data_IF_320867567939
#
_entry.id   IF_320867567939
#
_cell.length_a   1.000
_cell.length_b   1.000
_cell.length_c   1.000
_cell.angle_alpha   90.00
_cell.angle_beta   90.00
_cell.angle_gamma   90.00
#
_symmetry.space_group_name_H-M   'P 1'
#
loop_
_entity.id
_entity.type
_entity.pdbx_description
1 polymer ?
#
# COMPACT_ATOMS: atom_id res chain seq x y z
N UNK A 1 -11.32 -28.54 -31.80
CA UNK A 1 -10.26 -27.72 -33.00
C UNK A 1 -8.76 -26.87 -32.46
N UNK A 2 -7.66 -27.78 -32.62
CA UNK A 2 -6.88 -26.89 -32.04
C UNK A 2 -6.23 -25.52 -32.64
N UNK A 3 -6.17 -24.64 -32.26
CA UNK A 3 -5.74 -23.28 -32.97
C UNK A 3 -4.13 -23.89 -33.57
N UNK A 4 -4.30 -23.37 -34.54
CA UNK A 4 -2.87 -23.44 -35.61
C UNK A 4 -2.24 -22.00 -35.22
N UNK A 5 -1.05 -21.76 -35.22
CA UNK A 5 -0.33 -20.19 -34.75
C UNK A 5 -0.83 -19.47 -36.37
N UNK A 6 -1.45 -18.10 -35.56
CA UNK A 6 -1.87 -16.63 -36.57
C UNK A 6 -0.86 -16.78 -37.65
N UNK A 7 -1.50 -16.84 -39.00
CA UNK A 7 -1.03 -16.30 -40.31
C UNK A 7 0.12 -14.69 -39.92
N UNK A 8 1.46 -15.01 -40.35
CA UNK A 8 2.31 -13.86 -40.35
C UNK A 8 1.61 -12.58 -41.25
N UNK A 9 1.80 -11.62 -41.16
CA UNK A 9 1.87 -10.46 -42.00
C UNK A 9 1.96 -10.73 -43.42
N UNK A 10 3.67 -11.17 -43.62
CA UNK A 10 3.84 -11.39 -45.27
C UNK A 10 3.21 -12.29 -45.88
N UNK A 11 2.78 -13.34 -44.94
CA UNK A 11 2.30 -14.35 -45.86
C UNK A 11 0.47 -14.01 -45.78
N UNK A 12 0.15 -13.01 -45.22
CA UNK A 12 -0.81 -12.25 -45.59
C UNK A 12 -1.04 -11.27 -46.76
N UNK A 13 0.20 -10.65 -46.52
CA UNK A 13 0.48 -9.86 -48.08
C UNK A 13 0.61 -10.84 -49.44
N UNK A 14 0.95 -11.85 -49.82
CA UNK A 14 1.26 -12.40 -50.34
C UNK A 14 0.35 -13.47 -50.90
N UNK A 15 -0.20 -14.34 -49.88
CA UNK A 15 -1.93 -14.23 -50.23
C UNK A 15 -3.00 -13.39 -50.88
N UNK A 16 -2.58 -12.10 -50.63
CA UNK A 16 -3.86 -11.34 -51.00
C UNK A 16 -3.26 -10.58 -52.52
N UNK A 17 -1.91 -10.82 -52.63
CA UNK A 17 -0.84 -10.27 -53.93
C UNK A 17 -1.72 -11.76 -55.04
N UNK A 18 -1.63 -12.75 -54.37
CA UNK A 18 -1.45 -13.74 -55.57
C UNK A 18 -3.24 -13.62 -55.72
N UNK A 19 -3.94 -13.63 -54.44
CA UNK A 19 -5.37 -14.07 -55.17
C UNK A 19 -6.14 -12.58 -55.95
N UNK A 20 -5.65 -11.18 -55.83
CA UNK A 20 -6.47 -10.68 -56.30
C UNK A 20 -5.39 -9.99 -56.92
N UNK A 21 -3.87 -9.98 -57.15
CA UNK A 21 -3.54 -9.75 -59.03
C UNK A 21 -3.02 -11.03 -60.08
N UNK A 22 -2.62 -11.97 -59.19
CA UNK A 22 -2.00 -13.23 -60.18
C UNK A 22 -3.67 -14.09 -60.31
N UNK A 23 -4.81 -13.77 -59.83
CA UNK A 23 -5.72 -14.43 -59.64
C UNK A 23 -5.99 -15.70 -59.54
N UNK A 24 -4.66 -16.40 -58.71
CA UNK A 24 -4.52 -17.74 -58.23
C UNK A 24 -5.73 -18.41 -57.85
N UNK A 25 -5.95 -19.49 -57.85
CA UNK A 25 -6.99 -20.36 -57.44
C UNK A 25 -6.52 -20.82 -55.63
N UNK A 26 -7.49 -20.90 -54.86
CA UNK A 26 -7.31 -20.77 -53.09
C UNK A 26 -5.97 -22.23 -52.92
N UNK A 27 -6.67 -23.43 -54.19
CA UNK A 27 -5.66 -24.55 -53.76
C UNK A 27 -3.98 -24.87 -54.51
N UNK A 28 -3.90 -23.51 -54.93
CA UNK A 28 -2.68 -23.43 -56.14
C UNK A 28 -1.83 -21.94 -54.72
N UNK A 29 -2.37 -21.66 -54.29
CA UNK A 29 -2.29 -20.26 -52.96
C UNK A 29 -1.50 -21.37 -51.68
N UNK A 30 -2.27 -22.39 -51.99
CA UNK A 30 -2.25 -23.31 -49.97
C UNK A 30 -1.22 -24.26 -50.63
N UNK A 31 -0.83 -24.65 -51.93
CA UNK A 31 0.28 -25.44 -52.10
C UNK A 31 1.64 -24.77 -52.08
N UNK A 32 1.48 -23.41 -52.72
CA UNK A 32 2.62 -22.46 -52.80
C UNK A 32 2.98 -21.76 -51.85
N UNK A 33 2.18 -21.55 -50.46
CA UNK A 33 2.60 -20.72 -49.00
C UNK A 33 2.37 -21.86 -48.01
N UNK A 34 1.97 -23.20 -48.59
CA UNK A 34 1.60 -23.65 -47.48
C UNK A 34 0.63 -23.89 -46.36
N UNK A 35 -0.58 -23.09 -46.66
CA UNK A 35 -1.32 -22.12 -45.79
C UNK A 35 -2.59 -23.15 -45.82
N UNK A 36 -3.25 -23.27 -44.88
CA UNK A 36 -4.71 -24.05 -45.43
C UNK A 36 -5.93 -23.24 -46.03
N UNK A 37 -6.50 -23.67 -47.24
CA UNK A 37 -7.32 -22.88 -48.10
C UNK A 37 -8.33 -22.19 -47.73
N UNK A 38 -8.88 -22.81 -46.65
CA UNK A 38 -9.92 -22.28 -45.52
C UNK A 38 -9.58 -21.23 -44.89
N UNK A 39 -8.36 -20.97 -44.33
CA UNK A 39 -7.54 -20.34 -43.38
C UNK A 39 -7.04 -18.81 -43.97
N UNK A 40 -6.76 -18.96 -45.43
CA UNK A 40 -6.49 -17.70 -46.41
C UNK A 40 -7.87 -17.55 -46.97
N UNK A 41 -8.72 -18.05 -47.23
CA UNK A 41 -10.26 -17.23 -47.87
C UNK A 41 -10.96 -16.30 -46.35
N UNK A 42 -10.77 -17.52 -45.64
CA UNK A 42 -11.84 -16.48 -44.13
C UNK A 42 -10.59 -15.54 -43.80
N UNK A 43 -9.63 -15.56 -44.13
CA UNK A 43 -8.56 -14.29 -44.16
C UNK A 43 -8.98 -12.42 -44.56
N UNK A 44 -8.90 -13.06 -45.71
CA UNK A 44 -9.52 -11.86 -46.95
C UNK A 44 -10.54 -11.57 -46.65
N UNK A 45 -11.79 -12.63 -46.77
CA UNK A 45 -13.26 -12.56 -46.88
C UNK A 45 -13.60 -11.86 -45.42
N UNK A 46 -12.58 -11.33 -43.96
CA UNK A 46 -12.40 -10.61 -42.87
C UNK A 46 -12.13 -9.05 -43.08
N UNK A 47 -10.99 -9.19 -44.12
CA UNK A 47 -10.67 -8.25 -43.89
C UNK A 47 -11.57 -7.12 -45.23
N UNK A 48 -11.89 -8.11 -46.24
CA UNK A 48 -12.99 -7.29 -47.56
C UNK A 48 -14.16 -6.65 -46.55
N UNK A 49 -14.83 -7.63 -45.38
CA UNK A 49 -15.85 -7.42 -44.20
C UNK A 49 -15.87 -5.76 -43.89
N UNK A 50 -14.62 -5.57 -43.31
CA UNK A 50 -14.03 -4.15 -42.84
C UNK A 50 -13.84 -3.03 -43.76
N UNK A 51 -12.66 -3.49 -44.60
CA UNK A 51 -12.01 -2.43 -45.52
C UNK A 51 -12.32 -2.45 -47.14
N UNK A 52 -13.98 -3.07 -47.70
CA UNK A 52 -14.37 -3.09 -48.81
C UNK A 52 -13.34 -3.90 -49.60
N UNK A 53 -13.46 -4.55 -50.65
CA UNK A 53 -12.78 -5.15 -52.14
C UNK A 53 -11.47 -4.31 -52.49
N UNK A 54 -11.52 -2.99 -52.30
CA UNK A 54 -10.23 -2.63 -53.12
C UNK A 54 -8.80 -3.15 -52.54
N UNK A 55 -7.98 -3.17 -53.69
CA UNK A 55 -6.60 -3.80 -53.36
C UNK A 55 -5.95 -2.92 -52.58
N UNK A 56 -5.94 -1.48 -52.39
CA UNK A 56 -5.05 -0.68 -51.57
C UNK A 56 -5.54 -0.71 -50.33
N UNK A 57 -7.05 -0.57 -50.17
CA UNK A 57 -7.64 -1.02 -48.34
C UNK A 57 -7.49 -2.28 -48.30
N UNK A 58 -7.36 -2.89 -48.99
CA UNK A 58 -7.19 -4.66 -47.97
C UNK A 58 -5.41 -4.49 -47.59
N UNK A 59 -5.00 -4.38 -48.83
CA UNK A 59 -3.28 -4.44 -47.92
C UNK A 59 -3.33 -3.73 -46.69
N UNK A 60 -3.61 -2.48 -46.88
CA UNK A 60 -3.62 -1.09 -45.32
C UNK A 60 -4.17 -2.10 -43.96
N UNK A 61 -5.59 -2.90 -44.38
CA UNK A 61 -5.87 -3.79 -43.35
C UNK A 61 -4.57 -4.64 -42.82
N UNK A 62 -3.83 -5.33 -43.55
CA UNK A 62 -2.66 -6.33 -43.58
C UNK A 62 -2.17 -5.49 -42.24
N UNK A 63 -2.76 -6.71 -40.59
CA UNK A 63 -1.97 -5.81 -40.06
C UNK A 63 -2.41 -5.74 -38.64
N UNK A 64 -4.11 -5.13 -39.08
CA UNK A 64 -4.76 -4.84 -37.96
C UNK A 64 -5.94 -5.88 -37.63
N UNK A 65 -5.39 -7.31 -38.02
CA UNK A 65 -6.03 -8.54 -37.20
C UNK A 65 -5.83 -8.45 -35.69
N UNK A 66 -6.04 -7.46 -34.62
CA UNK A 66 -6.13 -7.53 -33.03
C UNK A 66 -6.98 -8.99 -33.20
N UNK A 67 -6.05 -9.98 -32.30
CA UNK A 67 -6.67 -11.19 -32.38
C UNK A 67 -7.75 -11.27 -31.21
N UNK A 68 -9.23 -11.15 -31.88
CA UNK A 68 -10.55 -11.28 -31.58
C UNK A 68 -10.41 -12.25 -30.11
N UNK A 69 -9.81 -11.73 -29.08
CA UNK A 69 -9.54 -12.73 -28.21
C UNK A 69 -11.33 -13.25 -27.56
N UNK A 70 -11.61 -14.47 -27.65
CA UNK A 70 -12.77 -15.17 -26.60
C UNK A 70 -12.99 -14.31 -25.54
N UNK A 71 -14.41 -13.61 -25.56
CA UNK A 71 -14.80 -12.54 -23.85
C UNK A 71 -13.99 -13.59 -23.36
N UNK A 72 -13.05 -13.15 -22.01
CA UNK A 72 -12.62 -13.60 -20.90
C UNK A 72 -13.73 -14.01 -20.03
N UNK A 73 -13.58 -14.93 -18.99
CA UNK A 73 -14.94 -15.66 -18.18
C UNK A 73 -14.96 -14.65 -17.57
N UNK A 74 -16.34 -14.55 -17.42
CA UNK A 74 -16.97 -13.62 -16.39
C UNK A 74 -16.56 -13.51 -15.18
N UNK A 75 -16.27 -12.03 -14.54
CA UNK A 75 -15.92 -12.03 -13.35
C UNK A 75 -17.21 -12.59 -12.18
N UNK A 76 -16.46 -13.07 -10.92
CA UNK A 76 -17.56 -14.19 -10.20
C UNK A 76 -18.11 -12.43 -9.54
N UNK A 77 -17.68 -11.61 -9.13
CA UNK A 77 -18.14 -10.31 -8.76
C UNK A 77 -17.86 -9.26 -9.44
N UNK A 78 -18.51 -8.42 -10.29
CA UNK A 78 -17.57 -7.55 -11.22
C UNK A 78 -18.18 -5.97 -10.23
N UNK A 79 -17.59 -4.86 -10.49
CA UNK A 79 -17.70 -3.61 -10.14
C UNK A 79 -18.94 -3.57 -9.86
N UNK A 80 -19.68 -2.74 -8.57
CA UNK A 80 -20.63 -2.23 -8.47
C UNK A 80 -22.14 -3.64 -8.19
N UNK A 81 -21.21 -4.65 -8.07
CA UNK A 81 -22.24 -6.00 -7.74
C UNK A 81 -22.81 -5.80 -6.20
N UNK A 82 -23.48 -6.33 -5.70
CA UNK A 82 -23.69 -6.07 -4.47
C UNK A 82 -22.67 -6.98 -3.37
N UNK A 83 -22.28 -7.65 -3.87
CA UNK A 83 -20.96 -8.62 -3.01
C UNK A 83 -19.88 -7.16 -3.17
N UNK A 84 -19.26 -6.92 -4.03
CA UNK A 84 -18.14 -5.54 -4.21
C UNK A 84 -19.11 -4.60 -3.66
N UNK A 85 -20.00 -3.97 -3.43
CA UNK A 85 -20.36 -3.01 -2.31
C UNK A 85 -20.44 -3.50 -1.14
N UNK A 86 -20.87 -4.63 -0.90
CA UNK A 86 -20.46 -5.30 0.80
C UNK A 86 -19.35 -5.62 1.31
N UNK A 87 -18.22 -5.81 0.43
CA UNK A 87 -16.84 -5.76 0.46
C UNK A 87 -16.55 -4.13 1.00
N UNK A 88 -16.95 -3.05 0.31
CA UNK A 88 -16.59 -2.35 0.79
C UNK A 88 -16.93 -1.49 1.93
N UNK A 89 -17.92 -1.66 1.64
CA UNK A 89 -18.71 -1.50 3.33
C UNK A 89 -18.26 -2.09 4.96
N UNK A 90 -17.90 -3.29 4.22
CA UNK A 90 -17.39 -3.69 5.76
C UNK A 90 -16.04 -2.88 5.62
N UNK A 91 -15.05 -2.73 4.56
CA UNK A 91 -13.79 -2.47 5.10
C UNK A 91 -13.61 -0.86 5.73
N UNK A 92 -15.01 -0.28 5.61
CA UNK A 92 -14.97 0.86 6.02
C UNK A 92 -15.05 1.16 7.81
N UNK A 93 -15.69 -0.03 8.30
CA UNK A 93 -16.31 -0.20 9.69
C UNK A 93 -14.87 -0.52 10.56
N UNK A 94 -15.29 0.01 11.82
CA UNK A 94 -14.22 0.26 12.70
C UNK A 94 -13.24 -1.43 13.07
N UNK A 95 -14.45 -1.92 12.88
CA UNK A 95 -14.29 -3.43 13.73
C UNK A 95 -13.22 -4.32 12.70
N UNK A 96 -13.00 -3.47 11.29
CA UNK A 96 -12.53 -4.01 9.96
C UNK A 96 -11.13 -3.42 10.14
N UNK A 97 -10.44 -3.00 11.00
CA UNK A 97 -9.41 -1.73 10.81
C UNK A 97 -8.10 -2.89 11.33
N UNK A 98 -7.42 -3.04 10.45
CA UNK A 98 -6.06 -4.02 10.49
C UNK A 98 -6.15 -4.73 9.87
N UNK A 99 -7.70 -5.46 9.59
CA UNK A 99 -7.49 -6.18 8.66
C UNK A 99 -7.08 -6.52 7.20
N UNK A 100 -6.59 -7.88 7.30
CA UNK A 100 -6.27 -7.46 5.46
C UNK A 100 -7.50 -8.04 4.81
N UNK A 101 -6.98 -7.82 3.67
CA UNK A 101 -7.99 -7.57 2.23
C UNK A 101 -8.68 -9.29 2.46
N UNK A 102 -8.15 -10.34 2.64
CA UNK A 102 -8.67 -11.54 2.88
C UNK A 102 -9.84 -11.71 4.00
N UNK A 103 -9.53 -11.53 4.94
CA UNK A 103 -10.10 -11.11 6.48
C UNK A 103 -11.54 -10.15 6.18
N UNK A 104 -11.36 -9.34 5.31
CA UNK A 104 -12.58 -7.97 4.93
C UNK A 104 -13.27 -9.18 3.95
N UNK A 105 -12.81 -9.83 2.92
CA UNK A 105 -13.64 -10.96 2.23
C UNK A 105 -14.46 -11.62 3.21
N UNK A 106 -13.73 -12.68 3.95
CA UNK A 106 -14.49 -13.08 4.75
C UNK A 106 -15.66 -12.60 5.68
N UNK A 107 -15.46 -11.58 6.10
CA UNK A 107 -16.52 -10.67 7.26
C UNK A 107 -16.95 -10.18 6.06
N UNK A 108 -16.86 -10.20 4.73
CA UNK A 108 -18.35 -9.97 3.44
C UNK A 108 -18.67 -11.08 3.08
N UNK A 109 -18.14 -12.35 4.10
CA UNK A 109 -18.94 -13.24 3.59
C UNK A 109 -18.57 -13.52 1.92
N UNK A 110 -17.33 -13.27 1.21
CA UNK A 110 -17.07 -13.94 0.14
C UNK A 110 -15.58 -14.91 0.05
N UNK A 111 -16.79 -15.87 -0.58
CA UNK A 111 -15.52 -16.97 -0.96
C UNK A 111 -14.61 -16.51 -2.24
N UNK A 112 -13.82 -15.90 -1.97
CA UNK A 112 -12.82 -15.20 -3.19
C UNK A 112 -11.41 -15.83 -2.77
N UNK A 113 -10.54 -15.72 -3.83
CA UNK A 113 -9.06 -16.19 -3.84
C UNK A 113 -8.40 -15.10 -2.93
N UNK A 114 -7.16 -15.13 -1.96
CA UNK A 114 -6.74 -14.03 -1.61
C UNK A 114 -6.18 -12.62 -2.59
N UNK A 115 -5.54 -12.94 -3.89
CA UNK A 115 -5.17 -12.25 -4.89
C UNK A 115 -6.55 -11.59 -5.35
N UNK A 116 -7.54 -11.64 -5.47
CA UNK A 116 -8.83 -11.64 -6.35
C UNK A 116 -9.44 -10.49 -4.96
N UNK A 117 -9.71 -10.82 -3.44
CA UNK A 117 -9.70 -10.09 -2.76
C UNK A 117 -9.34 -8.76 -2.67
N UNK A 118 -7.37 -8.63 -2.91
CA UNK A 118 -6.54 -7.26 -3.06
C UNK A 118 -6.95 -7.07 -4.33
N UNK A 119 -7.49 -7.26 -5.63
CA UNK A 119 -7.65 -6.77 -6.90
C UNK A 119 -8.99 -6.09 -6.69
N UNK A 120 -9.67 -6.47 -5.48
CA UNK A 120 -11.02 -5.93 -5.59
C UNK A 120 -11.02 -5.04 -4.72
N UNK A 121 -10.52 -4.71 -3.64
CA UNK A 121 -10.19 -4.14 -3.01
C UNK A 121 -9.77 -2.27 -3.26
N UNK A 122 -8.67 -3.17 -4.24
CA UNK A 122 -7.51 -1.75 -4.73
C UNK A 122 -8.28 -1.42 -6.26
N UNK A 123 -8.86 -2.29 -6.84
CA UNK A 123 -9.27 -1.78 -8.58
C UNK A 123 -10.66 -1.52 -8.67
N UNK A 124 -11.23 -2.15 -7.63
CA UNK A 124 -12.59 -1.81 -7.72
C UNK A 124 -13.09 -0.95 -7.12
N UNK A 125 -12.73 -0.25 -5.48
CA UNK A 125 -13.49 0.19 -4.90
C UNK A 125 -12.30 1.66 -4.81
N UNK A 126 -10.39 1.01 -5.65
CA UNK A 126 -9.98 2.43 -5.11
C UNK A 126 -9.05 2.50 -3.33
N UNK A 127 -9.38 1.74 -2.93
CA UNK A 127 -8.67 1.43 -1.23
C UNK A 127 -7.40 1.34 -1.41
N UNK A 128 -6.61 1.93 -0.60
CA UNK A 128 -5.22 1.55 -0.44
C UNK A 128 -4.84 1.49 1.54
N UNK A 129 -3.99 0.84 1.71
CA UNK A 129 -3.74 0.67 2.77
C UNK A 129 -3.04 1.71 3.69
N UNK A 130 -3.69 2.42 4.77
CA UNK A 130 -3.25 3.93 5.52
C UNK A 130 -2.77 3.44 6.64
N UNK A 131 -1.87 4.63 7.35
CA UNK A 131 -1.44 4.08 8.56
C UNK A 131 -2.24 5.70 9.47
N UNK A 132 -3.60 5.20 10.20
CA UNK A 132 -3.70 6.49 10.90
C UNK A 132 -3.34 7.52 11.14
N UNK A 133 -3.51 8.77 11.06
CA UNK A 133 -2.31 9.95 11.83
C UNK A 133 -2.77 10.01 13.15
N UNK A 134 -1.45 10.27 13.83
CA UNK A 134 -2.05 10.59 15.52
C UNK A 134 -2.16 12.00 15.92
N UNK A 135 -2.75 12.61 14.97
CA UNK A 135 -2.68 14.34 15.48
C UNK A 135 -4.07 14.34 15.24
N UNK A 136 -4.72 15.31 15.94
CA UNK A 136 -6.62 15.15 15.85
C UNK A 136 -6.32 16.42 14.43
N UNK A 137 -7.57 16.66 14.08
CA UNK A 137 -7.88 17.27 12.86
C UNK A 137 -7.98 18.45 13.96
N UNK A 138 -7.45 19.74 13.63
CA UNK A 138 -7.76 21.29 14.18
C UNK A 138 -8.57 21.74 13.47
N UNK A 139 -9.65 22.74 14.22
CA UNK A 139 -10.51 23.53 13.70
C UNK A 139 -9.81 24.48 13.06
N UNK A 140 -10.94 25.30 12.38
CA UNK A 140 -10.18 26.59 11.25
C UNK A 140 -9.85 27.48 12.73
N UNK A 141 -10.22 27.94 13.62
CA UNK A 141 -9.65 28.71 14.50
C UNK A 141 -8.61 28.49 14.97
N UNK A 142 -8.16 27.06 15.23
CA UNK A 142 -6.95 26.67 15.65
C UNK A 142 -5.60 26.68 14.94
N UNK A 143 -6.00 26.21 13.63
CA UNK A 143 -5.47 26.37 12.36
C UNK A 143 -4.91 27.76 12.37
N UNK A 144 -5.80 28.97 12.26
CA UNK A 144 -5.58 30.34 12.14
C UNK A 144 -4.57 30.97 13.38
N UNK A 145 -4.86 30.61 14.31
CA UNK A 145 -4.03 31.05 15.88
C UNK A 145 -2.54 29.49 15.67
N UNK A 146 -2.67 28.82 15.29
CA UNK A 146 -1.22 28.07 14.60
C UNK A 146 -0.07 29.52 13.48
N UNK A 147 -0.97 30.04 12.53
CA UNK A 147 -0.23 30.47 11.90
C UNK A 147 0.17 31.51 12.18
N UNK A 148 -0.58 32.53 13.03
CA UNK A 148 -0.67 33.71 13.58
C UNK A 148 0.90 33.16 14.41
N UNK A 149 1.05 32.40 15.70
CA UNK A 149 1.79 32.24 16.60
C UNK A 149 3.41 31.84 15.39
N UNK A 150 3.54 31.17 14.70
CA UNK A 150 4.41 30.64 13.71
C UNK A 150 4.70 32.04 13.37
N UNK A 151 3.77 33.02 12.52
CA UNK A 151 4.41 34.15 12.23
C UNK A 151 5.19 35.08 12.77
N UNK A 152 5.08 35.48 14.24
CA UNK A 152 5.11 36.14 15.29
C UNK A 152 6.51 34.92 15.77
N UNK A 153 6.50 33.97 15.90
CA UNK A 153 7.83 33.43 16.67
C UNK A 153 8.67 33.81 15.48
N UNK A 154 8.66 33.37 14.21
CA UNK A 154 9.88 33.63 12.94
C UNK A 154 10.37 35.03 13.31
N UNK A 155 9.38 35.84 14.07
CA UNK A 155 10.44 37.45 14.01
C UNK A 155 11.05 38.00 15.16
N UNK A 156 10.95 36.72 16.14
CA UNK A 156 11.66 36.37 17.44
C UNK A 156 13.02 35.98 17.35
N UNK A 157 14.06 36.74 18.41
CA UNK A 157 15.22 35.69 18.03
C UNK A 157 15.01 34.38 18.68
N UNK A 158 15.96 33.33 18.33
CA UNK A 158 16.01 32.07 18.60
C UNK A 158 16.25 31.67 20.50
N UNK A 159 17.00 32.54 20.87
CA UNK A 159 17.46 32.79 22.22
C UNK A 159 16.58 33.02 23.02
N UNK A 160 15.51 33.79 22.48
CA UNK A 160 14.25 34.16 23.42
C UNK A 160 13.23 33.26 23.83
N UNK A 161 13.50 31.80 23.21
CA UNK A 161 12.66 30.48 23.40
C UNK A 161 13.32 29.61 24.38
N UNK A 162 12.84 29.35 25.65
CA UNK A 162 13.00 28.31 26.00
C UNK A 162 12.12 27.11 26.33
N UNK A 163 12.12 26.25 25.60
CA UNK A 163 11.01 25.24 25.17
C UNK A 163 11.38 23.85 26.59
N UNK A 164 10.03 23.87 27.13
CA UNK A 164 9.77 22.65 27.96
C UNK A 164 8.89 22.02 27.13
N UNK A 165 9.04 20.32 27.87
CA UNK A 165 8.09 19.77 27.60
C UNK A 165 7.74 18.45 28.18
N UNK A 166 6.91 17.91 28.32
CA UNK A 166 6.43 16.76 29.01
C UNK A 166 6.42 15.52 28.03
N UNK A 167 7.23 14.39 28.26
CA UNK A 167 6.90 13.42 27.70
C UNK A 167 6.70 11.81 28.67
N UNK A 168 5.71 11.55 27.83
CA UNK A 168 4.93 10.31 28.55
C UNK A 168 5.73 8.91 27.70
N UNK A 169 6.16 8.33 28.79
CA UNK A 169 6.28 6.85 28.51
C UNK A 169 5.79 5.88 28.48
N UNK A 170 4.91 5.53 27.61
CA UNK A 170 3.77 4.82 28.00
C UNK A 170 4.27 2.85 27.86
N UNK A 171 4.24 2.18 28.86
CA UNK A 171 4.76 0.87 28.90
C UNK A 171 3.44 -0.10 28.53
N UNK A 172 3.49 -1.22 28.02
CA UNK A 172 2.58 -1.83 27.55
C UNK A 172 1.49 -1.71 26.27
N UNK A 173 1.45 -0.39 26.01
CA UNK A 173 0.96 -0.12 25.02
C UNK A 173 1.06 -1.38 23.47
N UNK A 174 -0.23 -1.54 22.77
CA UNK A 174 0.44 -2.30 21.69
C UNK A 174 0.65 -1.09 20.54
N UNK A 175 1.85 -1.93 20.32
CA UNK A 175 3.02 -1.58 19.15
C UNK A 175 2.12 -1.21 17.84
N UNK A 176 2.05 0.24 17.95
CA UNK A 176 1.28 0.94 16.51
C UNK A 176 -0.09 0.96 16.21
N UNK A 177 -1.01 1.31 16.00
CA UNK A 177 -1.78 1.63 15.51
C UNK A 177 -1.93 0.50 14.00
N UNK A 178 -3.16 -0.34 13.67
CA UNK A 178 -3.04 -0.99 12.63
C UNK A 178 -3.47 -0.04 11.65
N UNK A 179 -2.97 -0.42 10.31
CA UNK A 179 -3.57 0.34 9.44
C UNK A 179 -4.71 -0.23 8.72
N UNK A 180 -5.48 0.98 7.88
CA UNK A 180 -7.19 1.01 7.85
C UNK A 180 -6.99 1.15 6.44
N UNK A 181 -7.93 0.47 5.67
CA UNK A 181 -8.04 0.33 4.38
C UNK A 181 -8.94 1.73 3.97
N UNK A 182 -9.05 2.44 3.41
CA UNK A 182 -9.43 3.71 2.65
C UNK A 182 -9.98 3.97 1.70
N UNK A 183 -10.61 4.75 0.79
CA UNK A 183 -10.70 5.34 -0.43
C UNK A 183 -9.33 6.21 -1.14
N UNK A 184 -8.69 6.04 -2.14
CA UNK A 184 -7.81 6.98 -2.12
C UNK A 184 -8.30 8.39 -2.33
N UNK A 185 -7.56 9.47 -1.48
CA UNK A 185 -8.12 10.59 -1.93
C UNK A 185 -8.60 11.31 -0.52
N UNK A 186 -9.36 9.89 0.15
CA UNK A 186 -10.34 10.69 1.38
C UNK A 186 -9.51 11.37 2.48
N UNK A 187 -10.42 12.21 3.31
CA UNK A 187 -9.85 12.78 4.72
C UNK A 187 -8.96 11.75 5.55
N UNK A 188 -8.16 12.28 5.77
CA UNK A 188 -7.00 11.26 6.58
C UNK A 188 -8.00 10.74 7.62
N UNK A 189 -8.44 11.77 8.34
CA UNK A 189 -9.05 12.36 9.42
C UNK A 189 -10.28 11.24 9.80
N UNK A 190 -11.17 11.20 8.84
CA UNK A 190 -12.43 10.00 9.38
C UNK A 190 -12.01 9.13 9.57
N UNK A 191 -10.68 8.54 9.44
CA UNK A 191 -10.56 6.90 10.24
C UNK A 191 -9.33 7.15 11.05
N UNK A 192 -9.40 8.64 11.64
CA UNK A 192 -9.01 8.62 13.49
C UNK A 192 -9.46 7.33 14.25
N UNK A 193 -8.37 6.41 14.33
CA UNK A 193 -9.13 5.28 15.08
C UNK A 193 -8.60 5.41 16.83
N UNK A 194 -9.39 5.88 17.85
CA UNK A 194 -9.06 6.26 19.28
C UNK A 194 -8.38 5.52 19.74
N UNK A 195 -7.69 5.93 20.21
CA UNK A 195 -6.28 5.30 20.84
C UNK A 195 -7.18 4.56 22.00
N UNK A 196 -8.08 3.77 22.13
CA UNK A 196 -9.06 3.32 23.63
C UNK A 196 -8.22 2.15 24.37
N UNK A 197 -6.77 2.02 23.78
CA UNK A 197 -5.84 1.04 24.14
C UNK A 197 -5.00 2.65 25.70
N UNK A 198 -5.47 2.14 26.68
CA UNK A 198 -4.95 2.86 27.78
C UNK A 198 -3.83 2.64 28.20
N UNK A 199 -2.67 2.81 28.63
CA UNK A 199 -1.20 2.35 28.41
C UNK A 199 -1.68 1.45 29.59
N UNK A 200 -0.50 0.83 30.18
CA UNK A 200 -0.77 -0.22 31.82
C UNK A 200 -0.41 0.74 32.50
N UNK A 201 0.39 1.63 32.28
CA UNK A 201 1.26 2.41 33.38
C UNK A 201 1.78 4.02 32.67
N UNK A 202 1.86 4.85 32.62
CA UNK A 202 2.49 5.85 32.16
C UNK A 202 3.65 6.97 33.01
N UNK A 203 4.97 7.18 32.59
CA UNK A 203 5.63 7.52 33.41
C UNK A 203 5.72 8.84 32.70
N UNK A 204 5.62 10.22 33.49
CA UNK A 204 6.07 11.42 32.93
C UNK A 204 7.44 12.10 33.50
N UNK A 205 8.43 12.38 32.15
CA UNK A 205 9.40 13.01 32.32
C UNK A 205 9.40 14.42 31.73
N UNK A 206 10.01 14.74 32.46
CA UNK A 206 9.77 16.76 32.89
C UNK A 206 11.27 17.38 32.16
N UNK A 207 11.51 17.88 31.07
CA UNK A 207 12.65 17.86 30.07
C UNK A 207 12.98 19.65 30.02
N UNK A 208 13.81 20.60 29.90
CA UNK A 208 14.10 21.53 29.74
C UNK A 208 15.49 21.54 28.71
N UNK A 209 14.89 22.38 27.37
CA UNK A 209 15.70 22.13 26.21
C UNK A 209 15.77 23.79 26.36
N UNK A 210 17.22 24.08 26.65
CA UNK A 210 17.78 25.75 25.62
C UNK A 210 18.13 25.53 24.66
N UNK A 211 17.58 26.08 23.42
CA UNK A 211 18.27 25.65 22.24
C UNK A 211 19.61 26.68 21.75
N UNK A 212 20.56 26.29 22.53
CA UNK A 212 22.36 27.25 22.36
C UNK A 212 23.27 26.42 22.68
N UNK A 213 24.30 26.24 22.18
CA UNK A 213 25.23 25.17 22.61
C UNK A 213 25.31 23.88 22.78
N UNK A 214 25.09 23.06 21.80
CA UNK A 214 24.91 21.36 22.13
C UNK A 214 25.57 20.72 20.78
N UNK A 215 26.69 20.82 19.97
CA UNK A 215 27.01 20.13 19.33
C UNK A 215 28.65 19.78 19.63
N UNK A 216 29.32 20.26 20.50
CA UNK A 216 30.33 19.60 21.47
C UNK A 216 30.11 19.14 22.50
N UNK A 217 29.28 19.44 23.30
CA UNK A 217 28.79 18.70 24.86
C UNK A 217 27.72 17.41 24.16
N UNK A 218 27.12 17.40 23.24
CA UNK A 218 26.88 15.89 22.68
C UNK A 218 27.45 14.96 22.25
N UNK A 219 28.81 15.38 22.06
CA UNK A 219 29.78 14.04 21.88
C UNK A 219 30.09 13.66 22.56
N UNK A 220 30.47 14.72 24.11
CA UNK A 220 31.22 14.18 25.19
C UNK A 220 30.30 13.72 26.35
N UNK A 221 28.81 14.17 26.34
CA UNK A 221 27.83 13.46 27.33
C UNK A 221 27.69 11.95 26.16
N UNK A 222 27.52 11.53 24.76
CA UNK A 222 27.67 10.70 24.68
C UNK A 222 28.74 9.96 25.07
N UNK A 223 29.70 10.13 24.85
CA UNK A 223 31.04 10.04 25.21
C UNK A 223 30.96 8.71 26.85
N UNK A 224 30.45 10.30 27.41
CA UNK A 224 30.49 9.78 28.82
C UNK A 224 29.48 8.83 29.19
N UNK A 225 27.74 8.86 28.60
CA UNK A 225 26.64 7.64 28.87
C UNK A 225 27.79 6.43 28.19
N UNK A 226 28.42 6.42 27.25
CA UNK A 226 28.91 4.94 26.89
C UNK A 226 29.60 4.74 28.13
N UNK A 227 30.80 5.52 28.40
CA UNK A 227 31.57 5.09 29.37
C UNK A 227 31.26 4.45 30.46
N UNK A 228 29.79 5.11 30.71
CA UNK A 228 28.87 4.65 32.27
C UNK A 228 28.63 3.31 31.92
N UNK A 229 27.62 2.68 30.69
CA UNK A 229 27.50 1.56 30.46
C UNK A 229 28.60 0.68 30.34
N UNK A 230 29.63 0.88 30.07
CA UNK A 230 30.80 0.04 29.61
C UNK A 230 31.31 -0.44 31.20
N UNK A 231 31.50 0.46 32.03
CA UNK A 231 31.80 0.33 33.42
C UNK A 231 30.81 -0.39 34.22
N UNK A 232 29.38 -0.38 34.00
CA UNK A 232 28.39 -0.84 34.24
C UNK A 232 28.44 -2.46 34.31
N UNK A 233 29.15 -2.76 32.97
CA UNK A 233 29.04 -3.93 32.79
C UNK A 233 30.21 -4.78 33.70
N UNK A 234 31.43 -4.13 33.74
CA UNK A 234 32.38 -4.77 34.64
C UNK A 234 32.18 -4.84 35.73
N UNK A 235 32.36 -6.06 36.51
CA UNK A 235 32.20 -6.50 37.83
C UNK A 235 33.77 -5.80 38.71
N UNK A 236 33.62 -4.91 39.71
CA UNK A 236 33.85 -4.38 41.07
C UNK A 236 33.68 -2.44 40.56
N UNK A 237 33.16 -2.36 39.86
CA UNK A 237 32.98 -0.41 39.13
C UNK A 237 31.78 -0.18 39.74
N UNK A 238 31.65 1.08 40.42
CA UNK A 238 30.15 1.59 41.56
C UNK A 238 29.33 1.87 40.51
N UNK A 239 29.35 1.66 38.90
CA UNK A 239 27.81 1.40 37.87
C UNK A 239 27.85 0.27 38.51
N UNK A 240 28.42 -0.26 38.25
CA UNK A 240 28.48 -2.38 38.02
C UNK A 240 27.40 -2.47 39.55
N UNK A 241 28.33 -1.99 40.88
CA UNK A 241 27.70 -2.02 42.30
C UNK A 241 26.10 -1.23 42.36
N UNK A 242 26.05 -0.40 41.71
CA UNK A 242 25.02 0.51 41.77
C UNK A 242 23.59 0.04 40.76
N UNK A 243 23.71 -0.55 40.03
CA UNK A 243 23.23 -1.76 39.09
C UNK A 243 22.96 -2.97 39.59
N UNK A 244 24.00 -3.81 40.24
CA UNK A 244 23.56 -4.62 40.95
C UNK A 244 22.31 -4.66 42.33
N UNK A 245 22.47 -3.21 42.80
CA UNK A 245 21.67 -2.41 44.01
C UNK A 245 20.32 -2.63 43.24
N UNK A 246 20.10 -1.88 42.23
CA UNK A 246 18.81 -1.98 41.77
C UNK A 246 18.13 -2.86 40.96
N UNK A 247 18.99 -3.82 40.11
CA UNK A 247 18.09 -4.84 39.81
C UNK A 247 17.84 -5.80 41.31
N UNK A 248 18.64 -5.81 42.39
CA UNK A 248 18.33 -6.40 43.78
C UNK A 248 16.60 -5.95 44.20
N UNK A 249 16.65 -4.85 44.08
CA UNK A 249 15.59 -4.02 44.58
C UNK A 249 14.18 -4.35 43.61
N UNK A 250 14.19 -4.72 42.44
CA UNK A 250 13.39 -5.12 41.05
C UNK A 250 13.24 -6.45 41.80
N UNK A 251 14.09 -7.02 41.63
CA UNK A 251 13.79 -8.76 42.18
C UNK A 251 12.89 -8.66 43.64
N UNK A 252 13.77 -8.00 44.45
CA UNK A 252 12.36 -8.06 45.44
C UNK A 252 11.04 -7.45 45.85
N UNK A 253 10.96 -6.68 45.03
CA UNK A 253 9.75 -5.88 44.54
C UNK A 253 8.70 -6.77 43.61
N UNK A 254 9.46 -7.71 43.03
CA UNK A 254 8.96 -8.64 41.78
C UNK A 254 8.77 -9.86 42.71
N UNK A 255 9.56 -10.36 43.41
CA UNK A 255 8.90 -11.34 44.87
C UNK A 255 7.99 -11.59 45.94
N UNK A 256 7.99 -9.43 46.21
CA UNK A 256 6.89 -9.69 47.28
C UNK A 256 5.59 -8.45 46.79
N UNK A 257 5.42 -9.17 45.36
CA UNK A 257 4.28 -7.96 44.36
C UNK A 257 2.66 -8.80 45.13
N UNK A 258 2.14 -7.75 45.33
CA UNK A 258 0.74 -7.93 45.71
C UNK A 258 -0.36 -8.74 44.52
N UNK A 259 -0.75 -9.67 44.83
CA UNK A 259 -2.08 -10.23 43.62
C UNK A 259 -2.32 -9.03 42.49
N UNK A 260 -3.00 -8.04 43.42
CA UNK A 260 -3.72 -6.91 42.62
C UNK A 260 -2.88 -6.23 42.24
N UNK A 261 -1.78 -5.79 41.61
CA UNK A 261 -0.99 -4.60 41.40
C UNK A 261 -0.78 -5.34 39.77
N UNK A 262 -1.28 -3.89 38.70
CA UNK A 262 -1.30 -3.79 37.40
C UNK A 262 0.26 -4.25 36.82
N UNK A 263 -0.56 -6.06 36.01
CA UNK A 263 1.06 -6.72 35.54
C UNK A 263 2.14 -5.59 34.56
#
# INVERSE_FOLDING_TARGET
MTKGASIPQELHIAILTLHSIVHMQWNEISTYLKVHPESAHQMIQCSKARVSDDFFALLNDVGHDEPVYPPGPSQKYPKGSEESERLKDVSLKPESFGKNPVQLAHLASLDIAPLTAYKYIYQHHNFAPYRPCHKQKLSQNNNLSRIQFAQWALTQLQESFVFTGETWIEIGSPRGKPNVWRPVGSDPYDFAIPTDSRPQFTLILLGHFAHGEIRSERKEHRKYQEQLYTNARIPGTEEHSLLKSINAKIRNYNQNRLPNEPQ
#
